data_IF_204412165529
#
_entry.id   IF_204412165529
#
_cell.length_a   1.000
_cell.length_b   1.000
_cell.length_c   1.000
_cell.angle_alpha   90.00
_cell.angle_beta   90.00
_cell.angle_gamma   90.00
#
_symmetry.space_group_name_H-M   'P 1'
#
loop_
_entity.id
_entity.type
_entity.pdbx_description
1 polymer ?
#
# COMPACT_ATOMS: atom_id res chain seq x y z
N UNK A 1 10.06 -53.95 16.41
CA UNK A 1 9.52 -53.45 16.76
C UNK A 1 9.34 -52.42 16.30
N UNK A 2 9.33 -51.47 15.67
CA UNK A 2 8.93 -50.99 15.89
C UNK A 2 9.14 -49.82 15.67
N UNK A 3 8.86 -49.60 15.01
CA UNK A 3 8.95 -48.37 14.86
C UNK A 3 8.60 -47.16 14.20
N UNK A 4 8.59 -47.03 14.14
CA UNK A 4 8.04 -46.28 13.77
C UNK A 4 8.29 -45.15 13.53
N UNK A 5 8.12 -44.75 13.29
CA UNK A 5 7.87 -43.25 13.25
C UNK A 5 7.87 -42.55 12.52
N UNK A 6 7.67 -42.08 12.48
CA UNK A 6 7.23 -41.33 12.26
C UNK A 6 7.43 -40.20 12.34
N UNK A 7 7.51 -39.50 11.88
CA UNK A 7 7.35 -38.71 11.17
C UNK A 7 7.22 -37.73 11.16
N UNK A 8 7.14 -37.27 11.07
CA UNK A 8 7.02 -36.06 10.33
C UNK A 8 6.68 -35.38 10.41
N UNK A 9 7.09 -34.64 10.18
CA UNK A 9 6.26 -34.25 9.65
C UNK A 9 6.42 -33.18 9.46
N UNK A 10 6.59 -32.26 8.96
CA UNK A 10 6.45 -31.56 9.07
C UNK A 10 6.09 -30.21 8.80
N UNK A 11 5.85 -29.94 8.28
CA UNK A 11 6.13 -29.57 8.56
C UNK A 11 5.46 -28.23 7.97
N UNK A 12 5.65 -27.73 7.36
CA UNK A 12 5.76 -26.69 7.24
C UNK A 12 5.39 -25.90 6.91
N UNK A 13 5.45 -25.54 6.82
CA UNK A 13 5.03 -24.58 7.35
C UNK A 13 4.53 -23.48 6.38
N UNK A 14 5.11 -22.57 5.95
CA UNK A 14 5.39 -21.70 5.86
C UNK A 14 4.57 -20.93 5.40
N UNK A 15 4.53 -20.44 5.36
CA UNK A 15 3.84 -19.84 5.64
C UNK A 15 3.92 -18.58 5.03
N UNK A 16 3.37 -18.16 5.10
CA UNK A 16 3.11 -17.09 4.92
C UNK A 16 3.69 -15.78 4.64
N UNK A 17 3.95 -15.92 4.34
CA UNK A 17 4.60 -14.50 4.61
C UNK A 17 4.21 -13.90 3.84
N UNK A 18 4.40 -13.62 3.21
CA UNK A 18 4.17 -12.20 1.78
C UNK A 18 3.49 -11.56 2.17
N UNK A 19 2.43 -11.99 3.06
CA UNK A 19 1.58 -10.81 3.58
C UNK A 19 2.21 -9.48 4.57
N UNK A 20 3.54 -9.44 4.87
CA UNK A 20 4.20 -8.90 5.53
C UNK A 20 3.92 -7.43 5.71
N UNK A 21 4.35 -7.16 3.94
CA UNK A 21 4.03 -6.05 3.59
C UNK A 21 2.83 -5.19 3.07
N UNK A 22 1.54 -6.27 3.42
CA UNK A 22 0.51 -5.23 3.58
C UNK A 22 -0.38 -4.84 4.12
N UNK A 23 -0.52 -3.94 3.56
CA UNK A 23 -1.72 -2.63 4.53
C UNK A 23 -2.85 -3.51 4.86
N UNK A 24 -4.06 -2.76 5.37
CA UNK A 24 -4.86 -3.05 5.47
C UNK A 24 -5.98 -2.00 4.70
N UNK A 25 -6.74 -2.36 3.60
CA UNK A 25 -7.60 -1.34 2.91
C UNK A 25 -8.61 -0.03 3.23
N UNK A 26 -9.43 -1.13 4.39
CA UNK A 26 -10.09 -0.55 4.95
C UNK A 26 -9.68 0.68 5.75
N UNK A 27 -8.56 0.35 6.89
CA UNK A 27 -8.08 1.16 7.79
C UNK A 27 -7.60 2.36 6.88
N UNK A 28 -6.77 2.16 5.42
CA UNK A 28 -6.33 3.47 4.37
C UNK A 28 -7.54 4.21 3.60
N UNK A 29 -8.79 3.67 3.81
CA UNK A 29 -10.04 4.80 3.40
C UNK A 29 -10.28 5.15 4.68
N UNK A 30 -10.07 5.01 5.61
CA UNK A 30 -10.28 5.71 6.56
C UNK A 30 -9.43 7.31 6.71
N UNK A 31 -8.16 6.62 6.42
CA UNK A 31 -6.76 7.40 6.38
C UNK A 31 -6.62 8.75 5.05
N UNK A 32 -7.20 7.73 3.86
CA UNK A 32 -7.51 9.01 2.97
C UNK A 32 -8.27 10.11 2.83
N UNK A 33 -8.93 10.43 3.44
CA UNK A 33 -9.62 11.71 3.44
C UNK A 33 -8.34 13.00 2.88
N UNK A 34 -7.35 12.94 3.83
CA UNK A 34 -6.43 14.30 3.71
C UNK A 34 -5.87 14.21 1.71
N UNK A 35 -5.83 12.62 1.42
CA UNK A 35 -5.29 12.46 0.03
C UNK A 35 -6.42 13.02 -1.13
N UNK A 36 -7.71 13.06 -0.93
CA UNK A 36 -8.79 12.95 -1.67
C UNK A 36 -8.80 14.45 -2.32
N UNK A 37 -9.04 14.91 -1.64
CA UNK A 37 -8.78 16.67 -1.99
C UNK A 37 -8.26 17.05 -3.19
N UNK A 38 -7.70 16.24 -3.21
CA UNK A 38 -6.38 16.76 -4.59
C UNK A 38 -6.44 15.21 -5.63
N UNK A 39 -6.02 14.04 -4.86
CA UNK A 39 -6.42 12.54 -5.83
C UNK A 39 -7.82 11.88 -6.28
N UNK A 40 -8.86 12.49 -5.90
CA UNK A 40 -10.04 12.10 -5.47
C UNK A 40 -10.48 11.05 -4.44
N UNK A 41 -11.30 10.54 -3.81
CA UNK A 41 -11.86 10.25 -2.46
C UNK A 41 -11.57 8.19 -3.16
N UNK A 42 -11.12 7.89 -4.36
CA UNK A 42 -11.01 6.77 -4.63
C UNK A 42 -9.69 6.39 -5.48
N UNK A 43 -9.07 7.66 -5.36
CA UNK A 43 -7.78 7.90 -6.04
C UNK A 43 -8.44 7.62 -7.82
N UNK A 44 -8.91 8.33 -8.24
CA UNK A 44 -8.91 9.24 -9.92
C UNK A 44 -9.06 10.78 -9.37
N UNK A 45 -8.53 11.02 -9.86
CA UNK A 45 -7.92 12.46 -9.60
C UNK A 45 -9.28 13.77 -10.19
N UNK A 46 -9.17 14.54 -9.07
CA UNK A 46 -9.85 15.80 -9.64
C UNK A 46 -9.70 16.42 -10.63
N UNK A 47 -8.35 16.56 -11.26
CA UNK A 47 -7.79 17.59 -11.82
C UNK A 47 -6.42 16.91 -12.30
N UNK A 48 -5.97 17.43 -13.73
CA UNK A 48 -5.11 16.18 -14.59
C UNK A 48 -3.86 17.23 -13.55
N UNK A 49 -3.86 17.50 -12.98
CA UNK A 49 -2.66 18.62 -12.15
C UNK A 49 -2.40 17.49 -11.20
N UNK A 50 -3.43 16.58 -10.85
CA UNK A 50 -2.52 15.70 -9.90
C UNK A 50 -2.75 14.19 -10.02
N UNK A 51 -1.53 13.23 -10.15
CA UNK A 51 -1.84 11.48 -10.95
C UNK A 51 -3.03 10.79 -9.58
N UNK A 52 -3.37 9.94 -10.90
CA UNK A 52 -4.64 8.72 -10.35
C UNK A 52 -3.69 7.94 -9.30
N UNK A 53 -3.99 7.35 -8.58
CA UNK A 53 -3.44 6.52 -7.69
C UNK A 53 -4.52 5.06 -7.89
N UNK A 54 -5.82 5.07 -7.88
CA UNK A 54 -6.45 4.17 -8.43
C UNK A 54 -5.80 2.66 -9.31
N UNK A 55 -5.27 1.24 -8.55
CA UNK A 55 -5.25 0.62 -8.99
C UNK A 55 -3.74 0.62 -9.37
N UNK A 56 -2.80 1.63 -8.48
CA UNK A 56 -1.24 1.41 -9.07
C UNK A 56 -0.82 0.34 -8.28
N UNK A 57 -0.04 -0.10 -8.36
CA UNK A 57 0.45 -1.32 -7.69
C UNK A 57 1.22 -0.63 -5.69
N UNK A 58 0.77 -1.91 -5.06
CA UNK A 58 0.73 -1.30 -3.41
C UNK A 58 2.16 -0.99 -3.32
N UNK A 59 3.04 -1.66 -3.84
CA UNK A 59 4.82 -1.59 -3.54
C UNK A 59 4.99 0.07 -4.08
N UNK A 60 4.51 0.37 -5.44
CA UNK A 60 4.92 1.51 -6.05
C UNK A 60 4.45 2.51 -5.00
N UNK A 61 3.28 2.49 -4.45
CA UNK A 61 2.75 3.86 -4.03
C UNK A 61 3.31 3.29 -2.54
N UNK A 62 4.10 2.57 -1.66
CA UNK A 62 4.20 2.54 -0.67
C UNK A 62 5.64 2.97 -0.60
N UNK A 63 6.90 3.16 -2.13
CA UNK A 63 8.35 3.08 -2.28
C UNK A 63 7.90 4.83 -2.39
N UNK A 64 6.76 5.36 -3.08
CA UNK A 64 6.60 6.53 -3.68
C UNK A 64 6.69 7.54 -2.09
N UNK A 65 5.22 7.06 -1.28
CA UNK A 65 5.12 7.40 -0.43
C UNK A 65 6.26 7.93 0.65
N UNK A 66 6.69 6.71 1.26
CA UNK A 66 8.00 6.48 2.08
C UNK A 66 8.84 7.88 1.54
N UNK A 67 9.40 7.71 -0.12
CA UNK A 67 10.50 8.50 -0.81
C UNK A 67 9.92 10.09 -0.59
N UNK A 68 8.78 10.48 -0.09
CA UNK A 68 8.04 11.91 -0.26
C UNK A 68 8.53 12.01 1.01
N UNK A 69 8.22 11.35 2.25
CA UNK A 69 8.77 11.77 3.49
C UNK A 69 10.11 11.52 3.78
N UNK A 70 10.71 10.87 3.56
CA UNK A 70 12.53 10.79 3.42
C UNK A 70 12.98 11.50 2.91
N UNK A 71 12.54 12.55 1.87
CA UNK A 71 12.95 13.67 1.00
C UNK A 71 14.01 13.05 -0.08
N UNK A 72 13.89 11.91 -0.89
CA UNK A 72 14.47 11.55 -1.48
C UNK A 72 13.56 11.51 -2.73
N UNK A 73 12.44 11.64 -2.76
CA UNK A 73 11.40 12.48 -3.94
C UNK A 73 11.24 13.76 -3.58
N UNK A 74 11.19 14.99 -4.59
CA UNK A 74 11.05 15.93 -3.78
C UNK A 74 9.47 16.59 -4.23
N UNK A 75 8.92 16.94 -3.55
CA UNK A 75 7.14 17.56 -3.86
C UNK A 75 7.58 18.18 -2.43
N UNK A 76 7.33 19.20 -2.22
CA UNK A 76 7.04 20.01 -1.36
C UNK A 76 5.45 19.80 -0.54
N UNK A 77 4.64 19.76 -1.96
CA UNK A 77 3.10 19.66 -1.59
C UNK A 77 2.83 18.11 -1.18
N UNK A 78 3.45 17.19 -1.59
CA UNK A 78 3.27 16.00 -0.85
C UNK A 78 4.01 15.68 0.00
N UNK A 79 5.59 16.06 0.15
CA UNK A 79 5.83 16.17 1.84
C UNK A 79 5.04 16.21 2.92
N UNK A 80 4.33 17.46 3.16
CA UNK A 80 4.11 17.77 3.75
C UNK A 80 2.97 17.05 3.87
N UNK A 81 2.24 16.41 2.91
CA UNK A 81 1.42 15.78 3.41
C UNK A 81 1.57 14.39 3.92
N UNK A 82 2.80 13.89 3.63
CA UNK A 82 3.05 12.63 4.54
C UNK A 82 3.95 12.51 5.06
N UNK A 83 4.07 13.48 6.05
CA UNK A 83 5.32 14.13 7.23
C UNK A 83 4.66 13.29 8.46
N UNK A 84 3.34 12.99 9.14
CA UNK A 84 3.08 12.23 9.90
C UNK A 84 2.71 11.10 9.67
N UNK A 85 2.51 10.56 8.34
CA UNK A 85 2.38 8.90 8.12
C UNK A 85 3.35 8.24 9.26
N UNK A 86 3.05 7.06 9.76
CA UNK A 86 4.07 6.22 9.93
C UNK A 86 3.87 5.00 8.94
N UNK A 87 5.12 4.39 8.85
CA UNK A 87 4.99 2.86 7.59
C UNK A 87 4.16 2.08 7.93
N UNK A 88 3.10 2.10 8.99
CA UNK A 88 1.81 1.42 8.80
C UNK A 88 0.70 2.30 8.18
N UNK A 89 0.60 3.48 8.30
CA UNK A 89 -0.39 3.94 7.79
C UNK A 89 0.39 4.32 5.52
N UNK A 90 1.29 4.14 5.65
CA UNK A 90 1.62 4.50 4.05
C UNK A 90 1.55 3.00 4.00
N UNK A 91 1.66 1.94 4.63
CA UNK A 91 0.75 0.86 3.99
C UNK A 91 -0.43 0.31 3.43
N UNK A 92 -0.90 1.07 4.66
CA UNK A 92 -2.86 1.22 4.74
C UNK A 92 -2.99 1.98 3.70
N UNK A 93 -2.64 3.00 3.03
CA UNK A 93 -3.01 3.74 2.22
C UNK A 93 -2.64 3.38 1.06
N UNK A 94 -1.66 2.53 0.45
CA UNK A 94 -1.17 2.01 -0.78
C UNK A 94 -2.26 0.67 -0.56
N UNK A 95 -2.60 0.19 0.36
CA UNK A 95 -3.71 -1.14 0.15
C UNK A 95 -5.03 -0.86 -0.58
N UNK A 96 -5.16 0.44 0.33
CA UNK A 96 -6.86 1.21 -0.14
C UNK A 96 -6.60 1.83 -1.55
N UNK A 97 -5.38 2.45 -2.16
CA UNK A 97 -5.36 2.89 -3.33
C UNK A 97 -5.23 1.76 -4.52
N UNK A 98 -4.38 0.75 -4.17
CA UNK A 98 -4.21 0.16 -5.51
C UNK A 98 -5.62 -0.66 -5.46
N UNK A 99 -6.18 -0.89 -4.57
CA UNK A 99 -7.16 -2.48 -4.55
C UNK A 99 -8.72 -1.13 -5.81
N UNK A 100 -8.64 0.17 -5.59
CA UNK A 100 -9.51 0.55 -6.11
C UNK A 100 -9.48 0.14 -7.68
N UNK A 101 -10.63 0.10 -8.38
CA UNK A 101 -10.61 0.17 -9.87
C UNK A 101 -11.25 1.04 -10.51
N UNK A 102 -11.36 1.33 -11.55
CA UNK A 102 -11.85 2.32 -12.05
C UNK A 102 -10.66 3.16 -12.99
N UNK A 103 -9.98 2.52 -12.98
CA UNK A 103 -8.62 3.39 -14.29
C UNK A 103 -8.11 2.26 -14.58
N UNK A 104 -8.05 1.60 -15.71
CA UNK A 104 -6.77 0.55 -15.99
C UNK A 104 -5.96 1.13 -16.84
N UNK A 105 -4.92 0.60 -16.16
CA UNK A 105 -3.24 0.87 -16.39
C UNK A 105 -3.37 -0.12 -17.69
N UNK A 106 -2.53 0.72 -18.80
CA UNK A 106 -2.37 -0.67 -19.90
C UNK A 106 -0.70 -0.69 -19.54
N UNK A 107 -0.29 -2.40 -20.04
CA UNK A 107 1.20 -2.45 -19.80
C UNK A 107 1.59 -2.85 -20.91
#
# INVERSE_FOLDING_TARGET
MKTSGLLLAALLAFAGSAAASSGDAEVGKKKSAPCAACHGPNGISVSGDFPNLAGQYPDYLQTALTHYKNGKRKNPIMQAQVTNLTPKDIQDLAAYFSSQGGLQVKH
#
